data_IF_322663223045
#
_entry.id   IF_322663223045
#
_cell.length_a   1.000
_cell.length_b   1.000
_cell.length_c   1.000
_cell.angle_alpha   90.00
_cell.angle_beta   90.00
_cell.angle_gamma   90.00
#
_symmetry.space_group_name_H-M   'P 1'
#
loop_
_entity.id
_entity.type
_entity.pdbx_description
1 polymer ?
#
# COMPACT_ATOMS: atom_id res chain seq x y z
N UNK A 1 -30.62 -12.59 -1.44
CA UNK A 1 -29.19 -12.47 -1.35
C UNK A 1 -28.71 -11.61 -0.99
N UNK A 2 -27.83 -10.66 -1.84
CA UNK A 2 -26.59 -9.36 -1.36
C UNK A 2 -27.16 -8.65 0.02
N UNK A 3 -28.50 -8.45 0.62
CA UNK A 3 -28.59 -7.74 1.96
C UNK A 3 -28.08 -8.33 3.11
N UNK A 4 -27.73 -9.69 3.10
CA UNK A 4 -27.51 -10.65 4.28
C UNK A 4 -25.60 -9.80 4.08
N UNK A 5 -25.28 -9.84 3.02
CA UNK A 5 -24.01 -9.74 2.85
C UNK A 5 -23.34 -7.99 3.45
N UNK A 6 -24.44 -6.88 2.51
CA UNK A 6 -24.69 -6.15 3.23
C UNK A 6 -24.31 -5.46 4.46
N UNK A 7 -25.50 -6.34 5.29
CA UNK A 7 -26.09 -6.04 6.80
C UNK A 7 -24.46 -6.59 7.61
N UNK A 8 -24.18 -7.11 7.07
CA UNK A 8 -22.72 -7.79 7.68
C UNK A 8 -21.83 -6.68 7.66
N UNK A 9 -21.83 -5.98 6.64
CA UNK A 9 -20.83 -4.90 6.77
C UNK A 9 -19.71 -5.57 5.14
N UNK A 10 -19.63 -6.52 4.59
CA UNK A 10 -19.34 -6.59 3.39
C UNK A 10 -19.55 -5.67 2.30
N UNK A 11 -18.22 -5.00 1.59
CA UNK A 11 -18.81 -4.57 0.34
C UNK A 11 -19.00 -6.06 -0.56
N UNK A 12 -20.03 -5.46 -1.69
CA UNK A 12 -20.98 -6.62 -1.98
C UNK A 12 -20.80 -5.90 -3.84
N UNK A 13 -20.82 -7.11 -4.90
CA UNK A 13 -21.46 -6.70 -6.12
C UNK A 13 -22.53 -7.74 -6.85
N UNK A 14 -23.17 -7.22 -7.60
CA UNK A 14 -24.36 -8.35 -7.84
C UNK A 14 -23.76 -9.07 -9.25
N UNK A 15 -24.18 -9.54 -9.59
CA UNK A 15 -23.89 -10.43 -10.94
C UNK A 15 -22.80 -9.98 -11.84
N UNK A 16 -22.13 -9.87 -11.21
CA UNK A 16 -20.42 -9.51 -11.56
C UNK A 16 -19.62 -11.04 -12.28
N UNK A 17 -18.53 -10.28 -13.21
CA UNK A 17 -17.88 -10.95 -14.15
C UNK A 17 -16.53 -11.05 -13.84
N UNK A 18 -16.20 -10.10 -12.81
CA UNK A 18 -14.53 -9.48 -12.62
C UNK A 18 -13.87 -11.25 -13.17
N UNK A 19 -14.26 -12.11 -12.86
CA UNK A 19 -13.51 -12.99 -12.55
C UNK A 19 -13.66 -13.97 -14.40
N UNK A 20 -14.03 -13.07 -15.21
CA UNK A 20 -14.43 -13.97 -16.32
C UNK A 20 -15.60 -14.98 -16.40
N UNK A 21 -16.75 -15.26 -15.92
CA UNK A 21 -17.90 -16.07 -15.56
C UNK A 21 -18.37 -15.15 -14.69
N UNK A 22 -19.75 -15.26 -14.89
CA UNK A 22 -20.82 -15.08 -13.93
C UNK A 22 -21.32 -15.59 -12.68
N UNK A 23 -21.14 -14.29 -11.76
CA UNK A 23 -21.45 -15.29 -10.07
C UNK A 23 -22.92 -13.98 -9.75
N UNK A 24 -23.48 -14.30 -8.71
CA UNK A 24 -24.82 -14.21 -8.61
C UNK A 24 -24.44 -12.45 -7.64
N UNK A 25 -23.51 -13.46 -6.38
CA UNK A 25 -22.58 -11.80 -5.25
C UNK A 25 -21.42 -11.94 -5.24
N UNK A 26 -20.87 -11.12 -5.45
CA UNK A 26 -19.42 -11.31 -4.87
C UNK A 26 -19.59 -10.54 -3.84
N UNK A 27 -18.62 -10.78 -2.20
CA UNK A 27 -18.42 -10.01 -1.19
C UNK A 27 -17.05 -10.14 -0.33
N UNK A 28 -16.77 -8.77 0.24
CA UNK A 28 -15.54 -8.47 0.36
C UNK A 28 -15.48 -7.82 1.23
N UNK A 29 -14.71 -8.09 2.71
CA UNK A 29 -14.53 -7.59 4.27
C UNK A 29 -13.23 -8.43 4.42
N UNK A 30 -12.38 -7.10 4.53
CA UNK A 30 -11.14 -6.88 5.69
C UNK A 30 -10.00 -8.18 4.84
N UNK A 31 -10.62 -8.34 3.43
CA UNK A 31 -9.29 -9.05 2.21
C UNK A 31 -10.35 -10.16 2.07
N UNK A 32 -11.12 -10.70 3.12
CA UNK A 32 -12.10 -12.02 2.87
C UNK A 32 -12.54 -11.93 1.65
N UNK A 33 -12.34 -12.29 0.84
CA UNK A 33 -13.00 -12.35 -0.47
C UNK A 33 -14.14 -13.63 -0.84
N UNK A 34 -15.61 -13.29 -1.14
CA UNK A 34 -16.34 -14.36 -1.10
C UNK A 34 -17.09 -14.21 -2.31
N UNK A 35 -17.82 -15.59 -2.65
CA UNK A 35 -18.88 -15.65 -4.15
C UNK A 35 -19.84 -16.35 -3.50
N UNK A 36 -20.40 -16.22 -3.92
CA UNK A 36 -21.95 -16.55 -3.89
C UNK A 36 -22.70 -16.93 -5.32
N UNK A 37 -22.97 -18.42 -5.26
CA UNK A 37 -23.98 -18.46 -6.31
C UNK A 37 -25.09 -19.01 -5.81
N UNK A 38 -26.36 -18.43 -5.82
CA UNK A 38 -27.41 -19.04 -6.02
C UNK A 38 -27.76 -20.05 -6.76
N UNK A 39 -28.66 -21.34 -6.96
CA UNK A 39 -29.16 -22.57 -7.94
C UNK A 39 -30.59 -22.61 -7.32
N UNK A 40 -31.64 -22.02 -8.43
CA UNK A 40 -33.29 -22.66 -7.87
C UNK A 40 -33.41 -23.92 -8.73
N UNK A 41 -33.85 -24.83 -7.92
CA UNK A 41 -34.17 -26.09 -8.88
C UNK A 41 -36.17 -25.94 -8.99
N UNK A 42 -36.12 -25.03 -10.17
CA UNK A 42 -37.87 -25.26 -10.43
C UNK A 42 -37.50 -26.63 -12.39
N UNK A 43 -37.82 -27.57 -11.59
CA UNK A 43 -38.46 -28.49 -12.32
C UNK A 43 -37.16 -29.47 -13.08
N UNK A 44 -36.37 -29.16 -13.33
CA UNK A 44 -35.01 -29.84 -14.09
C UNK A 44 -34.01 -30.25 -12.96
N UNK A 45 -33.78 -31.17 -13.12
CA UNK A 45 -32.72 -31.91 -12.20
C UNK A 45 -30.83 -31.30 -12.06
N UNK A 46 -31.22 -30.73 -11.38
CA UNK A 46 -29.75 -30.02 -10.26
C UNK A 46 -29.05 -30.56 -10.00
N UNK A 47 -28.06 -31.18 -10.58
CA UNK A 47 -26.72 -32.23 -10.13
C UNK A 47 -25.25 -30.84 -8.95
N UNK A 48 -26.70 -31.07 -7.99
CA UNK A 48 -25.74 -30.27 -6.80
C UNK A 48 -23.89 -30.40 -6.70
N UNK A 49 -23.87 -31.48 -6.86
CA UNK A 49 -22.12 -32.69 -6.33
C UNK A 49 -21.14 -31.71 -7.39
N UNK A 50 -21.88 -31.84 -9.02
CA UNK A 50 -21.23 -31.31 -10.12
C UNK A 50 -21.06 -29.99 -10.08
N UNK A 51 -22.21 -28.83 -9.88
CA UNK A 51 -22.13 -27.54 -9.41
C UNK A 51 -20.86 -27.37 -8.13
N UNK A 52 -21.09 -28.45 -6.90
CA UNK A 52 -19.84 -27.93 -6.25
C UNK A 52 -18.33 -27.97 -6.55
N UNK A 53 -18.32 -29.02 -7.56
CA UNK A 53 -16.81 -29.08 -8.59
C UNK A 53 -17.11 -28.22 -9.70
N UNK A 54 -17.60 -27.46 -10.06
CA UNK A 54 -17.40 -26.54 -10.91
C UNK A 54 -17.50 -24.90 -10.22
N UNK A 55 -17.87 -25.11 -9.08
CA UNK A 55 -17.47 -23.45 -7.93
C UNK A 55 -16.14 -23.21 -7.24
N UNK A 56 -16.09 -25.01 -6.69
CA UNK A 56 -14.40 -24.65 -6.30
C UNK A 56 -13.45 -24.66 -6.85
N UNK A 57 -13.76 -25.03 -8.19
CA UNK A 57 -12.67 -24.77 -9.33
C UNK A 57 -12.95 -23.08 -9.68
N UNK A 58 -13.82 -22.76 -9.83
CA UNK A 58 -14.47 -21.48 -10.03
C UNK A 58 -13.72 -20.41 -9.07
N UNK A 59 -13.45 -20.75 -7.74
CA UNK A 59 -13.04 -20.45 -6.39
C UNK A 59 -11.52 -20.16 -6.09
N UNK A 60 -10.83 -21.14 -6.47
CA UNK A 60 -9.36 -21.33 -6.60
C UNK A 60 -8.88 -20.24 -7.66
N UNK A 61 -9.82 -20.49 -8.70
CA UNK A 61 -9.27 -19.65 -10.32
C UNK A 61 -9.63 -17.94 -9.65
N UNK A 62 -10.31 -17.92 -9.22
CA UNK A 62 -10.54 -16.22 -8.66
C UNK A 62 -9.73 -16.15 -7.14
N UNK A 63 -9.10 -16.69 -6.78
CA UNK A 63 -8.46 -16.90 -5.59
C UNK A 63 -9.51 -16.44 -4.72
N UNK A 64 -10.31 -16.54 -4.52
CA UNK A 64 -11.28 -16.65 -3.39
C UNK A 64 -11.17 -17.11 -2.04
N UNK A 65 -11.42 -16.74 -0.95
CA UNK A 65 -11.09 -17.46 0.53
C UNK A 65 -12.25 -18.80 0.52
N UNK A 66 -13.38 -18.24 0.12
CA UNK A 66 -14.66 -19.36 0.17
C UNK A 66 -15.58 -18.87 -1.05
N UNK A 67 -16.27 -20.18 -1.05
CA UNK A 67 -17.23 -19.92 -2.16
C UNK A 67 -18.80 -20.80 -1.31
N UNK A 68 -19.77 -19.73 -1.36
CA UNK A 68 -20.78 -20.36 -1.21
C UNK A 68 -22.09 -20.44 -2.16
N UNK A 69 -22.17 -21.63 -2.19
CA UNK A 69 -23.59 -22.39 -3.45
C UNK A 69 -24.70 -22.51 -2.18
N UNK A 70 -25.64 -21.53 -2.60
CA UNK A 70 -27.21 -21.33 -2.06
C UNK A 70 -28.48 -22.44 -2.99
N UNK A 71 -28.85 -23.51 -2.56
CA UNK A 71 -29.48 -23.98 -3.34
C UNK A 71 -30.85 -24.30 -2.82
N UNK A 72 -32.07 -23.73 -3.65
CA UNK A 72 -33.46 -23.44 -3.14
C UNK A 72 -33.98 -24.36 -3.83
N UNK A 73 -36.02 -24.64 -3.72
CA UNK A 73 -36.95 -25.50 -4.09
C UNK A 73 -36.63 -27.08 -4.29
N UNK A 74 -35.55 -27.87 -3.15
CA UNK A 74 -35.44 -28.59 -2.95
C UNK A 74 -34.44 -28.72 -1.44
N UNK A 75 -34.84 -30.41 -1.08
CA UNK A 75 -33.88 -30.58 0.35
C UNK A 75 -32.50 -31.28 -0.40
N UNK A 76 -31.58 -30.77 -0.01
CA UNK A 76 -30.29 -31.08 0.42
C UNK A 76 -30.09 -32.60 0.87
N UNK A 77 -29.18 -33.40 0.03
CA UNK A 77 -29.11 -34.72 0.86
C UNK A 77 -27.93 -34.47 1.49
N UNK A 78 -27.69 -35.27 2.85
CA UNK A 78 -26.34 -35.95 3.32
C UNK A 78 -24.60 -36.00 2.50
N UNK A 79 -24.81 -36.81 1.61
CA UNK A 79 -23.89 -36.93 0.60
C UNK A 79 -23.54 -35.89 0.17
N UNK A 80 -24.38 -35.14 -0.56
CA UNK A 80 -24.08 -33.51 -1.00
C UNK A 80 -23.30 -32.41 0.45
N UNK A 81 -23.99 -32.35 1.26
CA UNK A 81 -23.26 -31.79 2.26
C UNK A 81 -21.75 -32.69 2.66
N UNK A 82 -21.23 -33.83 3.22
CA UNK A 82 -20.09 -33.85 3.34
C UNK A 82 -19.27 -33.62 1.44
N UNK A 83 -19.79 -33.57 0.76
CA UNK A 83 -18.80 -33.65 -0.61
C UNK A 83 -19.14 -31.74 -0.24
N UNK A 84 -19.78 -31.40 0.12
CA UNK A 84 -19.33 -29.66 0.19
C UNK A 84 -18.11 -29.30 0.75
N UNK A 85 -18.76 -29.86 2.38
CA UNK A 85 -17.37 -29.71 3.04
C UNK A 85 -15.54 -30.32 2.69
N UNK A 86 -15.85 -31.41 1.95
CA UNK A 86 -14.71 -32.34 1.23
C UNK A 86 -13.93 -31.38 0.62
N UNK A 87 -14.95 -30.25 -0.15
CA UNK A 87 -14.13 -29.07 -1.25
C UNK A 87 -14.05 -27.97 -0.58
N UNK A 88 -14.48 -27.34 0.29
CA UNK A 88 -14.26 -26.54 1.39
C UNK A 88 -15.19 -25.56 0.91
N UNK A 89 -16.67 -25.98 0.20
CA UNK A 89 -17.41 -25.34 0.00
C UNK A 89 -18.84 -24.95 0.55
N UNK A 90 -19.17 -23.70 1.30
CA UNK A 90 -20.47 -23.86 2.11
C UNK A 90 -21.34 -23.99 1.39
N UNK A 91 -21.98 -24.88 1.70
CA UNK A 91 -23.69 -25.05 1.15
C UNK A 91 -24.73 -24.51 1.74
N UNK A 92 -25.72 -24.12 1.25
CA UNK A 92 -26.67 -23.29 2.19
C UNK A 92 -27.41 -23.72 1.67
N UNK A 93 -29.35 -23.62 2.25
CA UNK A 93 -30.05 -24.23 1.72
C UNK A 93 -31.24 -22.96 2.05
N UNK A 94 -32.12 -22.78 1.72
CA UNK A 94 -33.18 -22.32 1.56
C UNK A 94 -33.50 -21.69 3.16
N UNK A 95 -33.81 -22.75 3.82
CA UNK A 95 -34.20 -22.51 5.84
C UNK A 95 -32.98 -21.42 6.27
N UNK A 96 -31.74 -22.20 5.65
CA UNK A 96 -30.58 -21.01 6.65
C UNK A 96 -30.71 -19.75 6.26
N UNK A 97 -31.07 -19.46 5.24
CA UNK A 97 -31.00 -18.46 4.53
C UNK A 97 -32.16 -17.38 5.08
N UNK A 98 -33.38 -18.49 4.92
CA UNK A 98 -34.70 -17.78 5.81
C UNK A 98 -34.36 -16.81 7.30
N UNK A 99 -33.70 -18.16 8.20
CA UNK A 99 -32.91 -17.49 9.69
C UNK A 99 -32.21 -16.58 9.46
N UNK A 100 -31.05 -16.45 8.57
CA UNK A 100 -29.95 -15.27 8.63
C UNK A 100 -30.76 -13.60 8.73
N UNK A 101 -32.11 -14.17 7.51
CA UNK A 101 -32.57 -12.53 7.35
C UNK A 101 -33.64 -12.31 8.41
N UNK A 102 -33.67 -13.23 9.41
CA UNK A 102 -34.03 -12.82 10.89
C UNK A 102 -33.51 -11.91 11.78
N UNK A 103 -32.01 -12.11 11.82
CA UNK A 103 -31.17 -12.10 12.76
C UNK A 103 -31.06 -10.41 12.69
N UNK A 104 -30.93 -9.75 13.67
CA UNK A 104 -30.81 -8.28 13.93
C UNK A 104 -29.21 -8.29 13.40
N UNK A 105 -28.00 -7.03 13.23
CA UNK A 105 -27.28 -7.07 12.43
C UNK A 105 -26.35 -7.53 13.02
N UNK A 106 -26.00 -7.53 14.26
CA UNK A 106 -24.98 -7.87 15.04
C UNK A 106 -24.84 -9.23 15.38
N UNK A 107 -26.11 -10.21 15.34
CA UNK A 107 -26.08 -11.39 15.34
C UNK A 107 -26.14 -11.98 14.12
N UNK A 108 -26.11 -11.11 13.15
CA UNK A 108 -25.79 -12.02 11.51
C UNK A 108 -24.49 -11.65 11.39
N UNK A 109 -23.80 -10.80 12.03
CA UNK A 109 -22.37 -10.53 11.58
C UNK A 109 -21.69 -11.35 12.23
N UNK A 110 -22.19 -12.04 13.96
CA UNK A 110 -21.30 -13.19 14.25
C UNK A 110 -21.91 -14.40 13.57
N UNK A 111 -22.85 -14.59 13.19
CA UNK A 111 -23.25 -16.25 12.78
C UNK A 111 -22.83 -16.60 11.23
N UNK A 112 -22.29 -15.27 10.32
CA UNK A 112 -22.15 -15.17 8.93
C UNK A 112 -20.64 -15.24 9.28
N UNK A 113 -20.01 -15.14 9.83
CA UNK A 113 -18.41 -14.92 10.40
C UNK A 113 -18.25 -16.58 10.95
N UNK A 114 -18.92 -17.34 11.58
CA UNK A 114 -18.64 -18.58 11.93
C UNK A 114 -18.94 -19.36 10.77
N UNK A 115 -20.19 -18.83 9.90
CA UNK A 115 -20.96 -20.15 9.05
C UNK A 115 -19.30 -19.65 7.62
N UNK A 116 -18.59 -18.86 7.48
CA UNK A 116 -17.65 -18.86 6.47
C UNK A 116 -16.22 -18.95 7.14
N UNK A 117 -15.89 -19.83 8.49
CA UNK A 117 -15.00 -19.59 8.99
C UNK A 117 -14.08 -18.25 8.99
N UNK A 118 -14.83 -17.31 9.27
CA UNK A 118 -14.31 -15.70 9.33
C UNK A 118 -13.19 -15.54 10.67
N UNK A 119 -12.36 -15.52 11.42
CA UNK A 119 -11.96 -15.00 12.25
C UNK A 119 -11.39 -13.61 11.90
N UNK A 120 -11.86 -13.07 12.85
CA UNK A 120 -12.22 -10.78 12.64
C UNK A 120 -10.35 -11.06 13.47
N UNK A 121 -10.78 -11.36 14.63
CA UNK A 121 -9.13 -11.34 15.16
C UNK A 121 -7.92 -11.25 14.81
N UNK A 122 -7.97 -12.07 13.66
CA UNK A 122 -6.69 -13.07 12.72
C UNK A 122 -6.60 -11.84 11.78
N UNK A 123 -7.63 -10.76 11.58
CA UNK A 123 -7.53 -9.75 10.49
C UNK A 123 -6.99 -8.35 10.98
N UNK A 124 -7.52 -7.77 12.29
CA UNK A 124 -7.44 -6.81 12.95
C UNK A 124 -5.79 -6.42 13.41
N UNK A 125 -5.27 -7.75 13.99
CA UNK A 125 -3.71 -7.38 13.96
C UNK A 125 -3.10 -7.67 12.83
N UNK A 126 -3.43 -8.03 11.72
CA UNK A 126 -2.67 -7.91 10.64
C UNK A 126 -2.59 -6.63 10.34
N UNK A 127 -3.91 -5.70 9.83
CA UNK A 127 -4.34 -4.50 9.57
C UNK A 127 -3.21 -3.75 10.68
N UNK A 128 -3.26 -4.21 11.52
CA UNK A 128 -1.87 -3.08 12.60
C UNK A 128 -0.73 -3.09 12.53
N UNK A 129 -0.18 -4.97 12.11
CA UNK A 129 0.79 -4.59 11.51
C UNK A 129 1.15 -3.89 10.69
N UNK A 130 0.23 -3.83 9.66
CA UNK A 130 0.62 -3.63 7.55
C UNK A 130 0.69 -1.39 8.10
N UNK A 131 0.34 -1.31 9.04
CA UNK A 131 -0.19 0.06 9.62
C UNK A 131 0.98 0.34 10.26
N UNK A 132 1.31 -0.17 11.05
CA UNK A 132 2.85 -0.27 12.05
C UNK A 132 4.04 -0.10 11.00
N UNK A 133 3.83 -1.35 10.10
CA UNK A 133 4.72 -0.99 8.63
C UNK A 133 5.46 0.19 8.19
N UNK A 134 3.96 0.50 7.56
CA UNK A 134 4.10 1.75 6.50
C UNK A 134 4.69 2.81 7.72
N UNK A 135 4.09 3.25 9.33
CA UNK A 135 4.58 4.48 9.60
C UNK A 135 6.00 4.21 9.84
N UNK A 136 6.47 3.33 9.94
CA UNK A 136 8.18 3.01 10.05
C UNK A 136 8.67 3.17 9.04
N UNK A 137 8.04 2.89 7.82
CA UNK A 137 8.64 3.14 6.28
C UNK A 137 8.58 4.92 6.37
N UNK A 138 7.63 5.48 6.10
CA UNK A 138 7.67 7.04 6.57
C UNK A 138 8.44 7.69 7.27
N UNK A 139 8.78 7.21 8.56
CA UNK A 139 9.44 7.39 9.64
C UNK A 139 10.84 7.01 9.09
N UNK A 140 11.90 6.25 8.36
CA UNK A 140 13.07 5.97 7.64
C UNK A 140 13.17 6.81 6.54
N UNK A 141 12.16 7.18 5.59
CA UNK A 141 12.26 8.08 4.43
C UNK A 141 12.43 9.50 4.99
N UNK A 142 12.07 10.16 5.86
CA UNK A 142 12.03 11.52 6.39
C UNK A 142 13.22 11.41 7.19
N UNK A 143 14.39 10.84 7.92
CA UNK A 143 15.19 10.58 8.08
C UNK A 143 16.31 10.58 7.26
N UNK A 144 16.09 9.38 6.38
CA UNK A 144 17.10 9.70 5.36
C UNK A 144 17.18 11.31 4.54
N UNK A 145 16.23 12.16 4.24
CA UNK A 145 15.81 13.26 3.91
C UNK A 145 16.55 14.26 4.73
N UNK A 146 16.31 14.19 5.65
CA UNK A 146 17.14 15.11 7.08
C UNK A 146 18.20 15.19 6.61
N UNK A 147 18.88 13.96 6.67
CA UNK A 147 20.24 13.23 6.20
C UNK A 147 21.20 14.02 5.40
N UNK A 148 20.06 13.71 4.10
CA UNK A 148 20.86 14.52 2.96
C UNK A 148 20.84 16.03 3.09
N UNK A 149 19.74 16.64 2.95
CA UNK A 149 19.83 17.79 3.32
C UNK A 149 20.95 18.86 4.26
N UNK A 150 21.12 17.82 5.59
CA UNK A 150 22.48 18.06 6.60
C UNK A 150 24.07 18.34 5.36
N UNK A 151 23.88 17.25 4.96
CA UNK A 151 25.44 16.81 4.46
C UNK A 151 25.42 17.92 2.95
N UNK A 152 24.50 18.39 2.35
CA UNK A 152 24.39 19.65 1.25
C UNK A 152 24.60 20.72 1.84
N UNK A 153 24.29 20.76 3.46
CA UNK A 153 24.62 22.50 4.05
C UNK A 153 25.53 22.35 4.10
N UNK A 154 25.99 21.39 4.74
CA UNK A 154 27.49 21.16 5.06
C UNK A 154 29.07 21.75 3.43
N UNK A 155 28.23 20.98 2.63
CA UNK A 155 29.38 21.17 1.10
C UNK A 155 28.81 22.29 1.25
N UNK A 156 27.75 23.14 1.18
CA UNK A 156 27.71 24.75 0.99
C UNK A 156 28.53 25.70 1.47
N UNK A 157 28.27 24.94 2.71
CA UNK A 157 29.23 25.64 4.07
C UNK A 157 30.76 25.87 3.63
N UNK A 158 31.44 24.83 3.57
CA UNK A 158 32.63 24.39 3.10
C UNK A 158 33.14 25.58 2.11
N UNK A 159 32.21 25.48 0.95
CA UNK A 159 32.58 26.21 -0.25
C UNK A 159 32.54 27.61 -0.16
N UNK A 160 31.37 28.26 1.13
CA UNK A 160 31.40 29.71 1.10
C UNK A 160 32.39 29.82 1.95
N UNK A 161 33.03 29.10 2.61
CA UNK A 161 34.81 29.27 3.76
C UNK A 161 35.80 29.15 2.61
N UNK A 162 35.85 28.35 1.51
CA UNK A 162 37.00 28.61 0.34
C UNK A 162 36.89 29.13 0.09
N UNK A 163 35.63 30.01 -0.81
CA UNK A 163 35.76 31.34 -1.11
C UNK A 163 36.17 32.28 -0.80
N UNK A 164 35.77 32.39 0.80
CA UNK A 164 36.21 33.74 1.61
C UNK A 164 37.93 33.75 1.80
N UNK A 165 38.58 32.73 1.85
CA UNK A 165 39.71 32.06 1.93
C UNK A 165 40.53 32.30 0.82
N UNK A 166 40.18 31.87 -0.79
CA UNK A 166 40.59 32.47 -1.41
C UNK A 166 40.70 34.05 -1.56
N UNK A 167 39.47 34.66 -1.60
CA UNK A 167 39.63 36.37 -1.49
C UNK A 167 40.49 36.99 -0.59
N UNK A 168 40.80 36.33 0.39
CA UNK A 168 41.51 36.79 1.71
C UNK A 168 42.81 37.18 1.08
N UNK A 169 43.51 35.42 0.19
CA UNK A 169 44.72 35.44 -0.27
C UNK A 169 44.63 36.52 -1.58
N UNK A 170 43.64 36.20 -2.33
CA UNK A 170 43.56 37.53 -3.36
C UNK A 170 44.27 39.19 -3.28
N UNK A 171 43.17 39.34 -1.67
CA UNK A 171 43.67 40.76 -1.46
C UNK A 171 44.85 41.04 -0.73
N UNK A 172 45.95 39.59 0.14
CA UNK A 172 47.20 40.05 0.21
C UNK A 172 48.05 40.25 -0.44
N UNK A 173 47.70 39.01 -1.97
CA UNK A 173 49.20 39.52 -2.65
C UNK A 173 48.30 40.36 -3.84
N UNK A 174 47.22 41.06 -3.90
CA UNK A 174 47.11 42.69 -4.33
C UNK A 174 47.68 43.19 -3.76
N UNK A 175 47.53 43.71 -2.55
CA UNK A 175 48.55 44.54 -1.30
C UNK A 175 50.00 44.58 -1.53
N UNK A 176 50.48 43.36 -1.87
CA UNK A 176 52.27 42.99 -1.87
C UNK A 176 52.36 43.80 -2.91
N UNK A 177 51.57 43.28 -4.19
CA UNK A 177 52.21 43.67 -5.63
C UNK A 177 52.16 45.33 -5.91
N UNK A 178 50.91 45.83 -5.25
CA UNK A 178 50.92 47.23 -4.61
C UNK A 178 51.92 47.76 -4.20
N UNK A 179 52.68 47.76 -3.19
CA UNK A 179 53.60 47.82 -2.34
C UNK A 179 54.81 47.75 -3.48
N UNK A 180 54.98 46.65 -3.99
CA UNK A 180 56.42 46.74 -4.93
C UNK A 180 56.24 47.43 -6.07
N UNK A 181 55.10 47.56 -6.59
CA UNK A 181 55.09 49.09 -7.43
C UNK A 181 55.18 50.26 -7.21
N UNK A 182 54.96 50.69 -5.81
CA UNK A 182 55.42 51.51 -4.95
C UNK A 182 56.61 51.78 -4.77
N UNK A 183 57.71 50.88 -4.12
CA UNK A 183 58.83 50.69 -3.89
C UNK A 183 59.45 50.99 -5.26
N UNK A 184 59.14 50.39 -5.83
CA UNK A 184 60.09 50.23 -7.08
C UNK A 184 59.83 51.86 -8.30
N UNK A 185 58.92 52.91 -7.58
CA UNK A 185 58.39 54.12 -8.56
C UNK A 185 59.20 54.93 -7.67
N UNK A 186 59.59 54.59 -6.30
CA UNK A 186 60.45 55.40 -5.23
C UNK A 186 61.58 55.46 -5.54
N UNK A 187 62.22 54.29 -5.94
CA UNK A 187 63.32 53.56 -6.27
C UNK A 187 63.92 54.64 -7.44
N UNK A 188 63.20 54.40 -8.68
CA UNK A 188 63.52 55.44 -9.76
C UNK A 188 63.83 57.14 -9.65
N UNK A 189 62.30 57.49 -8.87
CA UNK A 189 62.44 58.98 -8.14
C UNK A 189 63.78 59.26 -7.26
N UNK A 190 64.62 57.99 -6.38
CA UNK A 190 65.43 58.49 -6.27
C UNK A 190 66.72 58.17 -7.02
N UNK A 191 66.69 57.68 -8.04
CA UNK A 191 67.53 57.78 -9.04
C UNK A 191 67.91 59.17 -10.13
N UNK A 192 66.46 59.33 -10.77
CA UNK A 192 66.72 60.45 -11.00
C UNK A 192 67.28 61.89 -10.06
N UNK A 193 66.76 61.72 -9.16
CA UNK A 193 66.98 62.59 -8.02
C UNK A 193 68.88 62.77 -7.87
N UNK A 194 69.50 62.02 -7.59
CA UNK A 194 70.63 61.44 -7.68
C UNK A 194 71.65 61.70 -9.15
N UNK A 195 71.17 61.00 -10.29
CA UNK A 195 71.20 61.80 -11.45
C UNK A 195 71.53 63.00 -11.60
N UNK A 196 70.52 63.71 -11.25
CA UNK A 196 70.19 65.38 -11.25
C UNK A 196 71.44 65.59 -10.55
N UNK A 197 71.28 65.79 -9.10
CA UNK A 197 72.47 66.35 -8.23
C UNK A 197 74.11 66.14 -9.04
N UNK A 198 74.38 64.93 -9.71
CA UNK A 198 75.88 64.78 -10.26
C UNK A 198 75.88 65.55 -11.19
N UNK A 199 74.99 66.17 -11.90
CA UNK A 199 75.46 66.87 -13.31
C UNK A 199 75.05 68.45 -13.24
N UNK A 200 74.80 68.77 -12.39
CA UNK A 200 74.20 70.11 -11.94
C UNK A 200 75.18 70.55 -10.46
#
# INVERSE_FOLDING_TARGET
MEGIFKNAEFYTEINTKRFGFESDVYAEKSGIKLIVQCKQHDNSYLNVIEKLFEWEAKGRYAKVNKVILVVSGREIREDEYEKAKELGVCLWNEDLIQELLKLNKEDLKKELNRLIEFKEEEYKQKEEKEETKEETKEEEKEKTEEEKERIELEEIRKEIFEERRIRQEKKKNGISEFIRVVIWLICILVFLYVGYLLFF
#
